data_IF_649592227930
#
_entry.id   IF_649592227930
#
_cell.length_a   1.000
_cell.length_b   1.000
_cell.length_c   1.000
_cell.angle_alpha   90.00
_cell.angle_beta   90.00
_cell.angle_gamma   90.00
#
_symmetry.space_group_name_H-M   'P 1'
#
loop_
_entity.id
_entity.type
_entity.pdbx_description
1 polymer ?
#
# COMPACT_ATOMS: atom_id res chain seq x y z
N UNK A 1 -0.84 5.09 2.66
CA UNK A 1 -1.84 4.82 3.36
C UNK A 1 -2.41 6.21 3.65
N UNK A 2 -1.83 7.02 4.43
CA UNK A 2 -2.21 8.09 5.27
C UNK A 2 -2.57 9.55 4.08
N UNK A 3 -1.75 9.50 3.35
CA UNK A 3 -2.64 10.55 2.39
C UNK A 3 -4.02 10.67 2.13
N UNK A 4 -4.40 9.00 1.26
CA UNK A 4 -5.74 8.63 0.88
C UNK A 4 -6.56 8.91 1.70
N UNK A 5 -6.35 8.65 3.25
CA UNK A 5 -7.29 8.44 4.61
C UNK A 5 -7.45 9.92 4.75
N UNK A 6 -6.09 10.76 5.27
CA UNK A 6 -6.58 12.34 4.90
C UNK A 6 -7.55 12.63 4.27
N UNK A 7 -7.48 13.16 3.23
CA UNK A 7 -7.90 13.65 2.06
C UNK A 7 -9.42 13.01 1.97
N UNK A 8 -9.84 11.66 1.80
CA UNK A 8 -11.43 10.80 2.36
C UNK A 8 -11.81 11.20 3.49
N UNK A 9 -11.07 11.79 4.76
CA UNK A 9 -11.46 12.66 5.91
C UNK A 9 -11.68 11.25 7.23
N UNK A 10 -10.76 10.00 7.02
CA UNK A 10 -10.94 9.02 7.65
C UNK A 10 -10.36 9.15 8.99
N UNK A 11 -10.61 10.11 9.75
CA UNK A 11 -10.29 10.51 11.01
C UNK A 11 -10.96 10.37 11.88
N UNK A 12 -10.85 10.87 12.95
CA UNK A 12 -11.95 11.47 14.60
C UNK A 12 -11.99 12.64 13.98
N UNK A 13 -13.64 13.30 14.88
CA UNK A 13 -14.07 13.95 14.39
C UNK A 13 -13.11 15.38 15.02
N UNK A 14 -12.96 15.29 16.53
CA UNK A 14 -12.42 15.84 17.62
C UNK A 14 -11.63 15.12 18.35
N UNK A 15 -10.54 16.38 19.31
CA UNK A 15 -10.15 15.60 20.48
C UNK A 15 -8.58 14.74 20.31
N UNK A 16 -7.89 14.55 21.24
CA UNK A 16 -6.70 14.31 20.82
C UNK A 16 -6.55 12.96 20.12
N UNK A 17 -7.41 12.06 20.22
CA UNK A 17 -7.66 11.23 19.46
C UNK A 17 -7.47 11.66 17.83
N UNK A 18 -7.85 12.16 16.93
CA UNK A 18 -8.02 13.15 15.72
C UNK A 18 -6.93 13.72 15.25
N UNK A 19 -6.23 14.30 16.45
CA UNK A 19 -4.27 14.72 16.21
C UNK A 19 -3.30 13.88 16.14
N UNK A 20 -3.50 12.45 17.06
CA UNK A 20 -2.96 11.56 16.99
C UNK A 20 -2.86 10.82 15.40
N UNK A 21 -4.48 10.43 14.94
CA UNK A 21 -4.18 10.14 13.67
C UNK A 21 -3.51 10.22 12.51
N UNK A 22 -3.51 11.74 12.61
CA UNK A 22 -3.58 12.96 11.32
C UNK A 22 -1.89 12.88 11.87
N UNK A 23 -1.45 12.96 12.32
CA UNK A 23 0.33 12.99 12.90
C UNK A 23 0.71 11.38 12.06
N UNK A 24 0.02 10.10 12.81
CA UNK A 24 0.55 9.49 11.78
C UNK A 24 0.20 9.39 10.17
N UNK A 25 -1.21 9.92 9.97
CA UNK A 25 -0.91 10.03 8.32
C UNK A 25 -0.34 11.09 8.09
N UNK A 26 0.48 11.49 8.66
CA UNK A 26 1.34 13.01 7.86
C UNK A 26 3.12 12.07 8.15
N UNK A 27 3.10 11.71 9.22
CA UNK A 27 4.77 11.35 9.16
C UNK A 27 4.69 9.60 7.96
N UNK A 28 3.47 8.67 8.12
CA UNK A 28 3.81 8.18 6.68
C UNK A 28 4.10 8.50 5.34
N UNK A 29 3.06 9.88 5.18
CA UNK A 29 3.27 10.37 3.66
C UNK A 29 4.85 10.51 2.97
N UNK A 30 4.63 10.60 1.83
CA UNK A 30 5.73 11.07 0.86
C UNK A 30 6.47 12.31 0.85
N UNK A 31 7.24 13.18 0.63
CA UNK A 31 7.54 14.22 0.96
C UNK A 31 6.74 15.11 -0.32
N UNK A 32 6.79 14.55 -1.37
CA UNK A 32 5.36 14.73 -2.58
C UNK A 32 3.87 14.65 -1.85
N UNK A 33 3.54 14.20 -1.69
CA UNK A 33 2.26 14.27 -1.03
C UNK A 33 2.26 15.67 -0.01
N UNK A 34 2.86 15.25 1.11
CA UNK A 34 3.04 16.61 2.42
C UNK A 34 3.23 18.13 1.46
N UNK A 35 4.22 17.93 -0.06
CA UNK A 35 4.35 19.58 -0.97
C UNK A 35 2.78 19.53 -1.57
N UNK A 36 1.51 18.78 -1.78
CA UNK A 36 0.60 19.21 -2.39
C UNK A 36 -0.30 19.33 -1.72
N UNK A 37 -0.21 18.88 -0.34
CA UNK A 37 -0.92 19.27 0.79
C UNK A 37 -0.91 20.56 1.14
N UNK A 38 0.49 21.13 0.84
CA UNK A 38 1.08 22.87 1.03
C UNK A 38 0.49 23.52 0.15
N UNK A 39 0.31 23.10 -1.18
CA UNK A 39 0.28 24.25 -2.39
C UNK A 39 -1.13 23.77 -3.35
N UNK A 40 -1.81 22.57 -3.09
CA UNK A 40 -2.88 22.33 -4.04
C UNK A 40 -4.10 22.48 -3.46
N UNK A 41 -5.07 22.87 -4.38
CA UNK A 41 -6.94 22.85 -3.85
C UNK A 41 -7.16 21.70 -3.60
N UNK A 42 -7.88 21.66 -3.04
CA UNK A 42 -8.48 20.33 -2.34
C UNK A 42 -9.27 19.71 -3.73
N UNK A 43 -9.64 20.02 -4.10
CA UNK A 43 -9.89 19.81 -6.25
C UNK A 43 -9.15 18.94 -6.33
N UNK A 44 -7.81 19.76 -6.82
CA UNK A 44 -6.89 19.21 -7.31
C UNK A 44 -6.87 17.78 -6.68
N UNK A 45 -6.39 17.81 -5.76
CA UNK A 45 -5.72 16.61 -4.73
C UNK A 45 -6.48 15.51 -4.69
N UNK A 46 -8.15 15.81 -4.58
CA UNK A 46 -9.08 15.10 -4.78
C UNK A 46 -9.12 13.84 -6.43
N UNK A 47 -8.87 14.87 -7.36
CA UNK A 47 -9.35 14.41 -8.90
C UNK A 47 -8.34 13.64 -8.92
N UNK A 48 -6.70 13.92 -8.26
CA UNK A 48 -5.47 12.98 -8.82
C UNK A 48 -5.60 11.96 -7.72
N UNK A 49 -6.30 11.68 -6.75
CA UNK A 49 -6.27 10.89 -6.01
C UNK A 49 -7.36 9.55 -6.69
N UNK A 50 -7.96 9.57 -7.67
CA UNK A 50 -8.93 8.75 -7.87
C UNK A 50 -8.15 8.41 -9.44
N UNK A 51 -8.06 6.94 -10.49
CA UNK A 51 -8.31 7.06 -11.63
C UNK A 51 -9.96 7.03 -12.47
N UNK A 52 -11.07 6.63 -11.39
CA UNK A 52 -12.09 6.53 -11.63
C UNK A 52 -12.68 7.79 -11.20
N UNK A 53 -13.05 8.52 -11.57
CA UNK A 53 -13.92 9.67 -11.56
C UNK A 53 -15.56 9.73 -11.64
N UNK A 54 -16.13 8.23 -12.43
CA UNK A 54 -16.77 8.13 -12.04
C UNK A 54 -17.87 7.59 -11.26
N UNK A 55 -16.85 6.74 -10.21
CA UNK A 55 -17.17 5.68 -9.55
C UNK A 55 -18.10 6.52 -8.22
N UNK A 56 -19.27 6.15 -7.66
CA UNK A 56 -19.91 6.32 -6.56
C UNK A 56 -19.33 6.81 -5.24
N UNK A 57 -17.92 5.99 -5.00
CA UNK A 57 -17.12 6.68 -3.65
C UNK A 57 -16.39 8.04 -3.95
N UNK A 58 -16.04 8.41 -5.80
CA UNK A 58 -15.67 9.28 -5.78
C UNK A 58 -16.26 10.62 -5.18
N UNK A 59 -17.70 10.54 -6.17
CA UNK A 59 -18.79 11.09 -5.70
C UNK A 59 -19.49 11.41 -4.76
N UNK A 60 -19.56 10.32 -3.78
CA UNK A 60 -20.04 10.80 -2.95
C UNK A 60 -19.50 10.87 -1.72
N UNK A 61 -17.99 10.66 -1.43
CA UNK A 61 -17.54 10.72 -0.19
C UNK A 61 -16.66 12.33 -0.13
N UNK A 62 -17.01 13.14 -1.86
CA UNK A 62 -16.31 14.52 -1.86
C UNK A 62 -16.87 15.57 -1.01
N UNK A 63 -18.70 15.72 -1.10
CA UNK A 63 -18.36 16.61 0.15
C UNK A 63 -18.34 16.50 1.33
N UNK A 64 -18.25 15.16 1.97
CA UNK A 64 -17.68 15.40 3.26
C UNK A 64 -16.60 15.43 3.46
N UNK A 65 -15.63 15.01 2.60
CA UNK A 65 -14.16 14.69 2.82
C UNK A 65 -13.78 16.22 2.31
N UNK A 66 -14.12 17.26 1.71
CA UNK A 66 -13.76 18.59 1.49
C UNK A 66 -14.42 19.12 2.42
N UNK A 67 -15.16 19.03 3.45
CA UNK A 67 -15.77 19.90 4.54
C UNK A 67 -14.65 19.09 5.39
N UNK A 68 -14.37 18.07 5.89
CA UNK A 68 -13.67 17.88 6.59
C UNK A 68 -12.14 18.38 6.81
N UNK A 69 -12.00 18.41 5.66
CA UNK A 69 -10.24 18.90 5.01
C UNK A 69 -10.05 20.30 5.49
N UNK A 70 -11.30 21.45 4.96
CA UNK A 70 -11.33 22.25 4.86
C UNK A 70 -11.44 23.38 6.47
N UNK A 71 -11.37 22.04 7.72
CA UNK A 71 -11.27 22.10 8.70
C UNK A 71 -10.11 22.06 9.64
N UNK A 72 -9.20 21.64 8.78
CA UNK A 72 -7.72 21.60 9.37
C UNK A 72 -6.97 22.85 9.31
N UNK A 73 -6.01 22.98 10.01
CA UNK A 73 -4.83 23.71 9.46
C UNK A 73 -4.01 22.97 8.88
N UNK A 74 -3.82 22.47 7.94
CA UNK A 74 -2.87 22.32 6.94
C UNK A 74 -1.26 22.67 7.67
N UNK A 75 -1.02 24.01 7.69
CA UNK A 75 -0.02 24.23 7.46
C UNK A 75 0.52 24.11 8.79
N UNK A 76 -0.12 24.24 10.05
CA UNK A 76 0.43 24.04 11.52
C UNK A 76 0.75 22.23 11.66
N UNK A 77 -0.49 21.60 11.26
CA UNK A 77 -0.23 20.09 10.94
C UNK A 77 1.06 19.68 10.21
N UNK A 78 1.64 20.31 9.33
CA UNK A 78 2.88 20.12 8.47
C UNK A 78 4.25 20.86 8.91
N UNK A 79 3.63 21.51 10.09
CA UNK A 79 4.84 22.24 10.98
C UNK A 79 4.82 21.53 12.25
N UNK A 80 4.58 20.42 12.67
CA UNK A 80 4.48 19.39 13.44
C UNK A 80 4.91 18.11 13.52
N UNK A 81 5.54 17.92 12.03
CA UNK A 81 5.60 16.82 11.44
C UNK A 81 6.64 16.94 10.41
N UNK A 82 7.76 15.96 10.25
CA UNK A 82 8.61 15.79 9.24
C UNK A 82 8.50 14.89 8.37
N UNK A 83 8.95 14.87 7.05
CA UNK A 83 9.26 14.30 6.25
C UNK A 83 10.37 13.12 6.09
N UNK A 84 10.19 11.92 5.92
CA UNK A 84 10.83 11.14 5.97
C UNK A 84 10.79 10.03 4.76
N UNK A 85 10.10 10.13 4.01
CA UNK A 85 9.87 8.87 2.38
C UNK A 85 9.82 10.12 1.34
N UNK A 86 10.56 9.85 0.44
CA UNK A 86 11.03 10.15 -1.14
C UNK A 86 9.87 9.06 -1.99
N UNK A 87 9.75 7.95 -1.45
CA UNK A 87 8.62 7.14 -2.06
C UNK A 87 7.99 6.92 -1.34
N UNK A 88 6.61 5.81 -2.11
CA UNK A 88 5.72 5.11 -1.39
C UNK A 88 6.11 3.91 -0.52
N UNK A 89 5.27 3.49 0.54
CA UNK A 89 5.88 1.78 1.09
C UNK A 89 5.60 0.85 0.11
N UNK A 90 7.05 -0.10 0.17
CA UNK A 90 7.00 -1.14 -0.45
C UNK A 90 5.93 -2.24 0.38
N UNK A 91 5.56 -3.18 -0.56
CA UNK A 91 5.04 -4.77 0.05
C UNK A 91 5.10 -5.64 -0.87
N UNK A 92 4.58 -6.48 -0.63
CA UNK A 92 4.40 -8.18 -1.47
C UNK A 92 3.40 -7.52 -2.37
N UNK A 93 2.65 -8.27 -3.52
CA UNK A 93 1.47 -7.90 -3.94
C UNK A 93 0.26 -8.54 -3.55
N UNK A 94 -0.99 -8.17 -3.52
CA UNK A 94 -2.05 -8.08 -2.23
C UNK A 94 -3.64 -7.36 -2.83
N UNK A 95 -4.30 -8.15 -2.41
CA UNK A 95 -5.66 -7.13 -2.82
C UNK A 95 -7.22 -7.63 -2.20
N UNK A 96 -7.66 -7.83 -2.70
CA UNK A 96 -9.14 -7.88 -2.22
C UNK A 96 -10.05 -8.90 -2.48
N UNK A 97 -10.02 -10.29 -2.09
CA UNK A 97 -11.16 -11.29 -2.39
C UNK A 97 -12.50 -10.64 -2.87
N UNK A 98 -12.62 -11.40 -4.48
CA UNK A 98 -13.83 -11.41 -4.87
C UNK A 98 -14.65 -12.18 -4.38
N UNK A 99 -16.06 -12.11 -4.89
CA UNK A 99 -17.71 -12.88 -3.93
C UNK A 99 -16.98 -14.56 -4.47
N UNK A 100 -16.68 -15.72 -3.86
CA UNK A 100 -16.53 -17.04 -4.22
C UNK A 100 -15.23 -16.78 -5.08
N UNK A 101 -14.30 -16.48 -4.78
CA UNK A 101 -12.76 -16.49 -4.77
C UNK A 101 -12.63 -17.39 -3.68
N UNK A 102 -11.27 -18.27 -4.11
CA UNK A 102 -11.15 -18.87 -3.45
C UNK A 102 -9.66 -17.76 -2.64
N UNK A 103 -8.72 -18.14 -1.88
CA UNK A 103 -7.42 -17.12 -1.33
C UNK A 103 -6.40 -17.54 -2.40
N UNK A 104 -6.83 -18.92 -2.72
CA UNK A 104 -5.18 -18.83 -3.77
C UNK A 104 -5.15 -18.50 -5.16
N UNK A 105 -6.52 -18.36 -5.35
CA UNK A 105 -7.12 -18.05 -6.94
C UNK A 105 -7.03 -15.79 -7.23
N UNK A 106 -7.48 -15.48 -5.59
CA UNK A 106 -7.14 -14.47 -5.01
C UNK A 106 -5.36 -13.76 -5.69
N UNK A 107 -5.04 -14.76 -4.14
CA UNK A 107 -3.33 -14.09 -4.54
C UNK A 107 -2.57 -13.54 -6.25
N UNK A 108 -3.76 -15.28 -6.96
CA UNK A 108 -2.87 -15.30 -8.17
C UNK A 108 -2.98 -14.36 -9.21
N UNK A 109 -4.43 -13.80 -8.88
CA UNK A 109 -5.01 -12.59 -9.90
C UNK A 109 -4.36 -11.29 -9.17
N UNK A 110 -4.25 -11.24 -7.97
CA UNK A 110 -3.64 -9.51 -7.69
C UNK A 110 -2.46 -9.76 -7.74
N UNK A 111 -1.71 -10.95 -7.84
CA UNK A 111 -0.41 -10.80 -8.32
C UNK A 111 0.14 -10.63 -9.56
N UNK A 112 -0.44 -11.15 -10.67
CA UNK A 112 -0.93 -11.07 -12.39
C UNK A 112 -1.14 -9.90 -12.17
N UNK A 113 -2.25 -8.66 -11.46
CA UNK A 113 -2.70 -7.66 -11.54
C UNK A 113 -1.69 -6.30 -11.55
N UNK A 114 -1.27 -6.52 -9.88
CA UNK A 114 0.11 -5.89 -9.79
C UNK A 114 1.54 -5.51 -10.59
N UNK A 115 1.88 -7.19 -10.61
CA UNK A 115 3.32 -7.39 -11.69
C UNK A 115 2.78 -8.00 -13.24
N UNK A 116 2.50 -8.03 -13.31
CA UNK A 116 2.28 -8.16 -14.88
C UNK A 116 2.79 -10.03 -15.21
N UNK A 117 3.01 -10.42 -14.47
CA UNK A 117 3.83 -11.91 -14.67
C UNK A 117 2.47 -12.95 -14.90
N UNK A 118 2.23 -13.84 -15.54
CA UNK A 118 1.00 -14.67 -16.18
C UNK A 118 1.71 -16.17 -15.09
N UNK A 119 0.20 -16.84 -15.01
CA UNK A 119 0.12 -18.51 -14.16
C UNK A 119 1.49 -19.11 -14.62
N UNK A 120 1.87 -19.04 -15.73
CA UNK A 120 2.92 -20.01 -16.26
C UNK A 120 4.47 -19.76 -15.76
N UNK A 121 4.17 -18.12 -15.71
CA UNK A 121 5.83 -17.73 -14.98
C UNK A 121 5.88 -18.19 -13.63
N UNK A 122 4.63 -18.91 -12.62
CA UNK A 122 4.94 -18.76 -11.06
C UNK A 122 4.58 -20.23 -10.91
N UNK A 123 5.30 -20.50 -9.71
CA UNK A 123 4.98 -21.77 -9.23
C UNK A 123 5.33 -21.65 -8.07
N UNK A 124 3.79 -22.20 -7.23
CA UNK A 124 3.64 -21.80 -5.93
C UNK A 124 4.77 -23.45 -5.31
N UNK A 125 5.05 -23.07 -3.73
CA UNK A 125 6.34 -23.90 -3.50
C UNK A 125 5.51 -24.38 -2.07
N UNK A 126 5.08 -24.54 -1.64
CA UNK A 126 3.78 -24.89 -0.48
C UNK A 126 2.92 -24.48 -0.19
N UNK A 127 1.74 -25.65 -0.03
CA UNK A 127 0.54 -25.28 0.27
C UNK A 127 0.44 -24.53 1.48
N UNK A 128 0.98 -24.20 2.57
CA UNK A 128 1.01 -23.78 3.17
C UNK A 128 1.24 -21.89 3.53
N UNK A 129 0.25 -21.45 3.31
CA UNK A 129 0.27 -19.83 2.88
C UNK A 129 0.80 -19.50 4.43
N UNK A 130 1.26 -17.89 4.30
CA UNK A 130 1.91 -17.06 5.32
C UNK A 130 0.75 -15.95 5.59
N UNK A 131 0.69 -15.68 7.15
CA UNK A 131 -0.41 -15.00 7.49
C UNK A 131 0.82 -13.68 8.02
N UNK A 132 0.07 -12.49 7.88
CA UNK A 132 0.18 -11.33 7.91
C UNK A 132 -0.73 -10.51 8.94
N UNK A 133 -0.76 -10.40 10.47
CA UNK A 133 -1.80 -9.89 11.15
C UNK A 133 -0.98 -8.75 11.83
N UNK A 134 -2.07 -7.33 11.72
CA UNK A 134 -1.39 -5.96 12.21
C UNK A 134 -3.28 -4.94 12.33
N UNK A 135 -2.75 -4.08 13.06
CA UNK A 135 -3.79 -3.33 13.41
C UNK A 135 -3.53 -2.31 12.95
N UNK A 136 -4.37 -1.57 11.82
CA UNK A 136 -4.58 -0.78 10.88
C UNK A 136 -4.77 0.77 11.72
N UNK A 137 -3.84 1.88 11.16
CA UNK A 137 -4.51 3.54 11.66
C UNK A 137 -5.81 3.76 12.28
N UNK A 138 -6.76 3.05 11.82
CA UNK A 138 -7.70 3.31 12.09
C UNK A 138 -8.43 2.27 13.26
N UNK A 139 -7.23 1.93 13.84
CA UNK A 139 -7.86 0.09 15.18
C UNK A 139 -8.20 -0.69 14.46
N UNK A 140 -8.72 -1.14 13.63
CA UNK A 140 -9.10 -2.45 12.44
C UNK A 140 -7.89 -3.31 12.72
N UNK A 141 -8.20 -4.78 13.04
CA UNK A 141 -7.61 -5.79 12.92
C UNK A 141 -7.32 -5.79 11.06
N UNK A 142 -6.14 -6.22 10.98
CA UNK A 142 -6.24 -6.64 9.40
C UNK A 142 -5.23 -8.30 9.13
N UNK A 143 -5.91 -8.83 7.81
CA UNK A 143 -5.19 -10.02 7.94
C UNK A 143 -4.55 -10.06 6.36
N UNK A 144 -3.50 -9.96 5.96
CA UNK A 144 -2.91 -10.33 4.76
C UNK A 144 -2.38 -12.41 4.70
N UNK A 145 -2.85 -12.60 3.73
CA UNK A 145 -2.91 -14.49 3.89
C UNK A 145 -2.07 -14.48 1.74
N UNK A 146 -0.55 -14.61 2.02
CA UNK A 146 0.26 -14.63 1.23
C UNK A 146 0.70 -16.33 0.76
N UNK A 147 0.89 -16.60 -0.21
CA UNK A 147 1.32 -17.77 -0.70
C UNK A 147 2.84 -17.77 -1.56
N UNK A 148 3.76 -18.76 -0.77
CA UNK A 148 4.86 -18.52 -1.78
C UNK A 148 4.72 -19.19 -2.52
N UNK A 149 5.74 -18.74 -4.01
CA UNK A 149 6.18 -19.16 -5.04
C UNK A 149 7.13 -18.77 -5.57
N UNK A 150 8.08 -19.68 -6.58
CA UNK A 150 9.05 -19.34 -7.26
C UNK A 150 8.63 -18.73 -8.73
N UNK A 151 9.39 -17.55 -9.69
CA UNK A 151 9.03 -17.68 -10.84
C UNK A 151 10.36 -18.15 -11.92
N UNK A 152 9.36 -18.67 -12.47
CA UNK A 152 9.96 -20.28 -13.81
C UNK A 152 10.51 -19.40 -15.01
N UNK A 153 12.39 -18.84 -14.37
CA UNK A 153 13.14 -18.65 -15.80
C UNK A 153 13.48 -17.08 -15.43
N UNK A 154 15.20 -17.39 -15.83
CA UNK A 154 16.36 -16.46 -15.63
C UNK A 154 16.31 -15.66 -15.92
N UNK A 155 15.08 -14.92 -16.81
CA UNK A 155 15.17 -13.45 -16.77
C UNK A 155 13.66 -13.54 -17.35
N UNK A 156 12.72 -13.59 -16.65
CA UNK A 156 11.27 -12.95 -16.63
C UNK A 156 11.04 -11.91 -15.50
N UNK A 157 11.56 -10.79 -16.26
CA UNK A 157 11.23 -9.32 -15.35
C UNK A 157 9.94 -9.23 -15.26
N UNK A 158 9.28 -8.47 -14.27
CA UNK A 158 7.81 -8.09 -13.93
C UNK A 158 7.94 -7.19 -15.47
N UNK A 159 6.43 -7.67 -16.11
CA UNK A 159 7.07 -7.66 -17.41
C UNK A 159 6.86 -5.84 -17.90
N UNK A 160 7.37 -5.68 -19.76
CA UNK A 160 7.23 -4.12 -20.23
C UNK A 160 6.07 -2.92 -20.04
N UNK A 161 4.80 -3.64 -18.82
CA UNK A 161 3.50 -2.70 -18.72
C UNK A 161 3.67 -1.85 -17.29
N UNK A 162 4.44 -1.78 -16.79
CA UNK A 162 5.00 -0.78 -15.46
C UNK A 162 3.88 0.73 -16.21
N UNK A 163 3.72 1.08 -17.34
CA UNK A 163 2.86 1.93 -17.37
C UNK A 163 1.37 1.80 -17.08
N UNK A 164 1.32 0.60 -17.82
CA UNK A 164 -0.52 -0.05 -17.83
C UNK A 164 -0.70 -0.32 -16.47
N UNK A 165 -0.46 -0.68 -15.86
CA UNK A 165 -0.29 -1.42 -14.33
C UNK A 165 -0.26 0.11 -13.11
N UNK A 166 0.26 1.54 -13.51
CA UNK A 166 -0.02 2.21 -12.91
C UNK A 166 -0.98 3.15 -13.31
N UNK A 167 -1.51 2.83 -14.41
CA UNK A 167 -2.92 3.46 -14.99
C UNK A 167 -4.24 3.01 -14.10
N UNK A 168 -3.79 1.94 -13.63
CA UNK A 168 -5.10 1.70 -12.58
C UNK A 168 -4.47 1.88 -11.16
N UNK A 169 -3.70 2.84 -10.56
CA UNK A 169 -3.49 4.07 -9.78
C UNK A 169 -2.85 3.29 -8.54
N UNK A 170 -2.68 1.75 -8.70
CA UNK A 170 -2.27 1.26 -7.09
C UNK A 170 -0.65 1.01 -6.85
N UNK A 171 -0.44 0.39 -8.14
CA UNK A 171 1.38 0.35 -8.25
C UNK A 171 2.19 1.64 -9.00
N UNK A 172 2.89 2.02 -8.40
CA UNK A 172 4.44 2.88 -8.81
C UNK A 172 5.10 2.15 -9.42
N UNK A 173 5.70 1.49 -8.66
CA UNK A 173 6.77 0.93 -8.82
C UNK A 173 6.93 -1.09 -8.30
N UNK A 174 7.31 -1.62 -9.46
CA UNK A 174 8.05 -3.05 -9.51
C UNK A 174 9.41 -3.66 -9.12
N UNK A 175 10.29 -4.41 -8.43
CA UNK A 175 11.21 -4.67 -8.31
C UNK A 175 11.65 -5.83 -7.49
N UNK A 176 12.63 -6.42 -8.31
CA UNK A 176 13.39 -7.54 -7.18
C UNK A 176 14.25 -7.09 -6.63
N UNK A 177 14.16 -7.37 -5.39
CA UNK A 177 15.25 -7.06 -4.49
C UNK A 177 15.67 -8.21 -3.73
N UNK A 178 17.00 -8.58 -3.08
CA UNK A 178 17.65 -9.40 -2.14
C UNK A 178 16.65 -9.12 -0.65
N UNK A 179 16.87 -10.09 0.22
CA UNK A 179 16.46 -9.99 1.17
C UNK A 179 16.48 -8.65 2.24
N UNK A 180 17.88 -8.36 2.47
CA UNK A 180 18.23 -7.01 2.69
C UNK A 180 17.84 -6.04 2.39
N UNK A 181 17.89 -5.90 0.68
CA UNK A 181 17.57 -4.93 0.12
C UNK A 181 15.52 -4.80 0.75
N UNK A 182 15.07 -5.43 0.77
CA UNK A 182 13.56 -5.87 1.29
C UNK A 182 13.60 -5.41 2.68
N UNK A 183 14.14 -5.39 3.96
CA UNK A 183 14.36 -5.57 5.15
C UNK A 183 14.49 -3.79 5.03
N UNK A 184 15.41 -3.19 4.12
CA UNK A 184 15.71 -1.84 4.16
C UNK A 184 14.53 -0.85 3.43
N UNK A 185 13.81 -1.57 2.09
CA UNK A 185 12.64 -0.54 2.05
C UNK A 185 11.38 -0.79 2.35
N UNK A 186 11.06 -1.78 3.24
CA UNK A 186 10.01 -2.05 4.03
C UNK A 186 10.29 -1.03 4.96
N UNK A 187 8.88 -0.09 5.04
CA UNK A 187 9.29 0.42 6.51
C UNK A 187 9.44 0.23 7.81
N UNK A 188 10.50 0.87 8.88
CA UNK A 188 10.25 0.23 9.68
C UNK A 188 9.32 -0.18 11.05
N UNK A 189 8.07 0.74 10.89
CA UNK A 189 7.29 0.49 12.10
C UNK A 189 6.06 -1.05 11.33
N UNK A 190 6.32 -1.55 9.97
CA UNK A 190 5.61 -2.70 9.88
C UNK A 190 6.27 -3.96 9.63
N UNK A 191 6.32 -3.71 11.49
CA UNK A 191 7.31 -5.23 11.88
C UNK A 191 6.71 -6.35 11.70
N UNK A 192 5.38 -6.30 11.69
CA UNK A 192 4.73 -8.20 11.54
C UNK A 192 5.52 -8.66 9.65
N UNK A 193 5.18 -7.67 8.89
CA UNK A 193 5.41 -8.09 7.58
C UNK A 193 7.26 -8.36 7.46
N UNK A 194 7.83 -7.52 7.92
CA UNK A 194 9.58 -7.80 8.30
C UNK A 194 9.24 -9.33 8.94
N UNK A 195 8.95 -9.34 10.11
CA UNK A 195 8.41 -10.65 10.83
C UNK A 195 8.10 -12.11 9.80
N UNK A 196 7.78 -11.80 8.67
CA UNK A 196 7.10 -12.81 8.15
C UNK A 196 8.33 -13.03 6.77
N UNK A 197 8.57 -12.21 6.62
CA UNK A 197 9.51 -12.30 5.42
C UNK A 197 10.89 -12.93 6.36
N UNK A 198 11.50 -12.83 7.24
CA UNK A 198 12.53 -13.71 8.38
C UNK A 198 12.10 -14.57 8.07
N UNK A 199 10.41 -14.69 8.52
CA UNK A 199 10.44 -16.66 8.63
C UNK A 199 10.26 -17.32 7.63
N UNK A 200 9.98 -16.52 6.12
CA UNK A 200 10.32 -17.43 5.26
C UNK A 200 11.59 -17.20 4.23
N UNK A 201 12.98 -16.20 4.55
CA UNK A 201 13.89 -16.61 4.29
C UNK A 201 15.20 -17.82 5.24
N UNK A 202 14.20 -18.00 6.08
CA UNK A 202 15.37 -18.73 7.16
C UNK A 202 14.39 -19.97 6.87
N UNK A 203 13.49 -20.08 6.43
CA UNK A 203 13.08 -21.62 5.98
C UNK A 203 13.39 -22.01 4.90
N UNK A 204 14.13 -21.31 3.73
CA UNK A 204 14.40 -21.39 2.70
C UNK A 204 15.85 -20.54 2.15
N UNK A 205 16.58 -20.25 3.06
CA UNK A 205 17.90 -19.98 2.92
C UNK A 205 18.81 -21.12 2.33
N UNK A 206 18.73 -22.38 2.62
CA UNK A 206 19.57 -23.74 2.23
C UNK A 206 19.02 -24.19 0.85
N UNK A 207 17.78 -23.39 0.11
CA UNK A 207 17.55 -24.43 -0.73
C UNK A 207 18.14 -23.84 -2.11
N UNK A 208 18.90 -22.23 -1.98
CA UNK A 208 19.30 -22.10 -2.95
C UNK A 208 21.19 -21.70 -2.86
N UNK A 209 21.57 -22.59 -1.34
CA UNK A 209 23.31 -22.99 -1.82
C UNK A 209 23.51 -23.65 -2.31
#
# INVERSE_FOLDING_TARGET
>A
MGYIDLLRGKYPDSGNEKFKVLKIYLEEMTCEERMRLSKESFYDMWFGLWSNHSSKLYINEYENAEKRFMKLDIKDLLSKTTCRWTEQEYGFPKGRKNMYESNIDCAKREFREETGYNHHDVKIITDNPREELFVGTNGIQYRHIYYIAEISGKNVLPRDKIEIIRDGGEIFNVGWFTFDQCLKVIRPYDTAKKRLLEGIHEKFKDRYD
#
